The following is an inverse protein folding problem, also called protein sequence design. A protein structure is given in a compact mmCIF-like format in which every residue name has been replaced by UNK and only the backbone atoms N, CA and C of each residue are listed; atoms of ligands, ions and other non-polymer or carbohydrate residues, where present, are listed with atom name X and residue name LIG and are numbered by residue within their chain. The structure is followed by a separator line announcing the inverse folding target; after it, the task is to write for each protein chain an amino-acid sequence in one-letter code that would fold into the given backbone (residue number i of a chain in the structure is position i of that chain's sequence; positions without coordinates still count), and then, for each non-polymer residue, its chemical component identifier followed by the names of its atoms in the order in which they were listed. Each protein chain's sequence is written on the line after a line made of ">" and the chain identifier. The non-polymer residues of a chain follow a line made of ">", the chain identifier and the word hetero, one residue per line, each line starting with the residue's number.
data_IF_984705399453
#
_entry.id   IF_984705399453
#
_cell.length_a   1.000
_cell.length_b   1.000
_cell.length_c   1.000
_cell.angle_alpha   90.00
_cell.angle_beta   90.00
_cell.angle_gamma   90.00
#
_symmetry.space_group_name_H-M   'P 1'
#
loop_
_entity.id
_entity.type
_entity.pdbx_description
1 polymer ?
#
# COMPACT_ATOMS: atom_id res chain seq x y z
N UNK A 1 -61.48 16.53 25.71
CA UNK A 1 -60.79 16.16 27.19
C UNK A 1 -59.68 16.23 27.38
N UNK A 2 -59.74 17.81 27.74
CA UNK A 2 -58.22 18.64 28.81
C UNK A 2 -58.08 17.76 29.70
N UNK A 3 -56.93 16.23 30.03
CA UNK A 3 -56.39 15.99 30.77
C UNK A 3 -55.82 17.18 31.20
N UNK A 4 -56.13 17.76 32.43
CA UNK A 4 -55.48 18.28 33.52
C UNK A 4 -54.18 18.12 34.19
N UNK A 5 -53.08 17.95 33.61
CA UNK A 5 -51.85 17.23 34.80
C UNK A 5 -52.22 17.69 35.97
N UNK A 6 -51.91 17.29 37.14
CA UNK A 6 -51.77 17.29 38.45
C UNK A 6 -50.75 18.43 38.98
N UNK A 7 -51.14 19.35 39.73
CA UNK A 7 -50.31 20.88 39.66
C UNK A 7 -49.21 20.02 40.54
N UNK A 8 -49.39 19.19 41.29
CA UNK A 8 -48.28 18.47 42.21
C UNK A 8 -47.00 18.36 41.24
N UNK A 9 -47.33 17.84 40.03
CA UNK A 9 -46.35 17.31 39.67
C UNK A 9 -45.17 18.20 38.21
N UNK A 10 -45.96 19.63 38.18
CA UNK A 10 -45.80 20.57 36.92
C UNK A 10 -44.15 20.63 38.02
N UNK A 11 -43.85 20.90 39.24
CA UNK A 11 -42.46 21.88 39.36
C UNK A 11 -41.76 20.17 39.05
N UNK A 12 -41.55 19.42 39.57
CA UNK A 12 -40.83 17.92 38.93
C UNK A 12 -40.86 17.90 37.77
N UNK A 13 -41.54 17.98 36.59
CA UNK A 13 -41.81 17.92 35.61
C UNK A 13 -40.34 19.38 34.93
N UNK A 14 -40.69 20.47 35.57
CA UNK A 14 -39.88 21.76 35.06
C UNK A 14 -38.36 21.74 35.52
N UNK A 15 -38.64 21.38 36.92
CA UNK A 15 -37.06 21.03 36.72
C UNK A 15 -36.20 19.51 36.02
N UNK A 16 -36.83 18.58 35.38
CA UNK A 16 -36.02 17.52 34.67
C UNK A 16 -36.12 18.41 33.71
N UNK A 17 -37.19 19.36 32.86
CA UNK A 17 -37.07 19.82 31.63
C UNK A 17 -35.87 20.53 31.46
N UNK A 18 -35.75 21.95 32.36
CA UNK A 18 -34.01 22.75 32.84
C UNK A 18 -33.09 21.93 33.43
N UNK A 19 -33.25 20.91 33.65
CA UNK A 19 -31.86 20.24 33.84
C UNK A 19 -31.08 19.58 32.17
N UNK A 20 -32.57 18.55 31.59
CA UNK A 20 -31.83 18.35 29.93
C UNK A 20 -32.17 19.53 29.57
N UNK A 21 -31.95 20.73 29.45
CA UNK A 21 -32.09 21.88 28.77
C UNK A 21 -30.20 22.31 28.58
N UNK A 22 -29.79 21.85 29.74
CA UNK A 22 -28.80 22.45 30.16
C UNK A 22 -27.29 21.11 29.67
N UNK A 23 -28.10 20.39 29.72
CA UNK A 23 -27.17 18.90 29.69
C UNK A 23 -26.43 19.26 28.05
N UNK A 24 -27.31 19.76 27.26
CA UNK A 24 -27.02 19.75 25.35
C UNK A 24 -26.63 20.98 25.56
N UNK A 25 -25.60 21.86 25.34
CA UNK A 25 -25.09 22.81 24.81
C UNK A 25 -25.10 23.20 23.31
N UNK A 26 -26.53 24.03 23.18
CA UNK A 26 -26.81 24.58 22.02
C UNK A 26 -26.80 24.70 20.97
N UNK A 27 -25.17 24.92 21.06
CA UNK A 27 -23.72 25.74 20.85
C UNK A 27 -23.34 24.19 19.72
N UNK A 28 -23.51 22.75 20.40
CA UNK A 28 -23.14 21.29 19.50
C UNK A 28 -23.75 21.27 18.60
N UNK A 29 -25.25 21.55 18.43
CA UNK A 29 -25.86 21.32 17.82
C UNK A 29 -25.94 21.87 15.87
N UNK A 30 -25.09 23.42 16.36
CA UNK A 30 -25.50 24.11 15.17
C UNK A 30 -23.94 24.06 14.54
N UNK A 31 -23.00 23.01 15.41
CA UNK A 31 -21.46 22.90 14.66
C UNK A 31 -22.16 21.77 13.71
N UNK A 32 -21.98 21.85 12.34
CA UNK A 32 -21.95 21.15 11.60
C UNK A 32 -20.54 20.26 11.64
N UNK A 33 -20.93 18.83 10.88
CA UNK A 33 -19.27 18.25 11.20
C UNK A 33 -18.28 18.80 11.19
N UNK A 34 -16.96 18.90 11.89
CA UNK A 34 -15.60 19.56 12.27
C UNK A 34 -15.33 19.11 10.45
N UNK A 35 -14.51 20.36 9.88
CA UNK A 35 -14.32 20.06 8.75
C UNK A 35 -13.54 19.29 8.41
N UNK A 36 -12.97 18.19 7.57
CA UNK A 36 -11.95 17.20 7.18
C UNK A 36 -10.63 17.54 7.29
N UNK A 37 -9.75 17.22 8.57
CA UNK A 37 -8.51 17.81 8.19
C UNK A 37 -7.81 17.27 6.81
N UNK A 38 -6.91 18.77 6.45
CA UNK A 38 -6.57 18.29 4.88
C UNK A 38 -5.43 17.29 5.03
N UNK A 39 -4.77 16.91 5.82
CA UNK A 39 -3.99 15.92 5.78
C UNK A 39 -4.16 14.91 5.63
N UNK A 40 -5.85 14.19 6.30
CA UNK A 40 -6.36 13.16 6.39
C UNK A 40 -7.11 12.81 4.65
N UNK A 41 -7.36 14.14 4.57
CA UNK A 41 -7.94 13.84 3.18
C UNK A 41 -6.72 13.71 2.21
N UNK A 42 -6.01 13.95 2.03
CA UNK A 42 -4.39 13.69 1.59
C UNK A 42 -4.09 12.13 1.05
N UNK A 43 -3.98 12.34 2.73
CA UNK A 43 -4.14 10.60 2.63
C UNK A 43 -4.71 9.37 2.04
N UNK A 44 -6.12 9.65 2.53
CA UNK A 44 -7.21 9.11 1.48
C UNK A 44 -6.92 9.35 0.03
N UNK A 45 -6.61 10.26 -0.66
CA UNK A 45 -6.13 10.36 -2.37
C UNK A 45 -4.77 9.53 -2.53
N UNK A 46 -3.70 9.36 -1.48
CA UNK A 46 -2.77 8.57 -1.83
C UNK A 46 -3.28 7.38 -1.82
N UNK A 47 -3.86 6.61 -1.04
CA UNK A 47 -4.92 5.24 -0.59
C UNK A 47 -5.21 5.12 -2.01
N UNK A 48 -6.37 5.81 -2.28
CA UNK A 48 -6.83 5.54 -3.32
C UNK A 48 -5.86 5.70 -4.66
N UNK A 49 -5.29 6.36 -5.40
CA UNK A 49 -4.19 6.53 -6.31
C UNK A 49 -3.16 5.06 -5.92
N UNK A 50 -2.83 4.63 -4.55
CA UNK A 50 -1.84 3.55 -4.88
C UNK A 50 -1.92 2.59 -5.11
N UNK A 51 -3.30 2.27 -5.33
CA UNK A 51 -4.16 0.94 -5.79
C UNK A 51 -3.19 0.39 -7.47
N UNK A 52 -3.64 1.10 -8.48
CA UNK A 52 -3.01 1.19 -9.85
C UNK A 52 -1.57 0.38 -9.75
N UNK A 53 -0.60 1.76 -9.49
CA UNK A 53 0.56 1.32 -9.52
C UNK A 53 1.06 -0.24 -8.76
N UNK A 54 0.43 -0.77 -7.68
CA UNK A 54 0.81 -2.17 -6.85
C UNK A 54 0.25 -2.78 -7.56
N UNK A 55 -0.84 -2.75 -8.41
CA UNK A 55 -1.22 -3.60 -9.37
C UNK A 55 -0.53 -4.05 -10.70
N UNK A 56 -0.54 -2.88 -10.96
CA UNK A 56 0.70 -3.28 -12.26
C UNK A 56 2.44 -3.39 -12.35
N UNK A 57 2.73 -3.14 -10.98
CA UNK A 57 3.80 -3.60 -10.57
C UNK A 57 4.06 -5.35 -10.28
N UNK A 58 2.48 -5.69 -10.24
CA UNK A 58 2.35 -7.34 -10.09
C UNK A 58 2.73 -7.79 -11.16
N UNK A 59 2.53 -7.26 -12.40
CA UNK A 59 2.94 -7.65 -13.61
C UNK A 59 4.11 -8.46 -14.01
N UNK A 60 4.85 -6.82 -14.40
CA UNK A 60 6.07 -7.25 -14.67
C UNK A 60 7.07 -8.04 -13.70
N UNK A 61 6.90 -8.29 -12.24
CA UNK A 61 7.50 -9.33 -11.32
C UNK A 61 6.72 -10.59 -11.36
N UNK A 62 5.53 -10.64 -12.13
CA UNK A 62 5.07 -12.26 -12.45
C UNK A 62 5.85 -12.74 -13.68
N UNK A 63 5.59 -11.93 -14.69
CA UNK A 63 6.75 -12.29 -16.03
C UNK A 63 8.06 -12.67 -15.69
N UNK A 64 9.11 -11.96 -14.56
CA UNK A 64 9.88 -11.72 -13.99
C UNK A 64 10.31 -13.19 -13.11
N UNK A 65 9.11 -13.57 -12.47
CA UNK A 65 8.71 -14.64 -11.45
C UNK A 65 8.99 -16.25 -12.58
N UNK A 66 8.25 -16.32 -13.55
CA UNK A 66 8.18 -16.69 -14.94
C UNK A 66 9.51 -17.55 -15.29
N UNK A 67 10.72 -16.84 -15.28
CA UNK A 67 11.93 -16.74 -16.11
C UNK A 67 13.30 -17.07 -14.86
N UNK A 68 12.94 -15.97 -13.80
CA UNK A 68 13.98 -15.89 -12.42
C UNK A 68 13.56 -15.79 -11.15
N UNK A 69 12.96 -16.79 -10.53
CA UNK A 69 11.76 -16.91 -9.64
C UNK A 69 12.58 -16.35 -8.14
N UNK A 70 13.68 -16.02 -8.36
CA UNK A 70 14.58 -15.72 -7.06
C UNK A 70 14.52 -14.62 -7.21
N UNK A 71 15.13 -14.10 -8.21
CA UNK A 71 15.25 -12.81 -8.64
C UNK A 71 14.23 -11.78 -8.82
N UNK A 72 13.21 -12.48 -9.00
CA UNK A 72 11.56 -11.58 -8.48
C UNK A 72 11.62 -11.73 -7.42
N UNK A 73 11.73 -12.54 -6.30
CA UNK A 73 11.61 -12.48 -4.78
C UNK A 73 12.75 -11.34 -4.34
N UNK A 74 13.83 -11.33 -4.54
CA UNK A 74 14.35 -10.13 -4.36
C UNK A 74 14.11 -8.82 -5.05
N UNK A 75 13.67 -8.89 -6.28
CA UNK A 75 13.26 -7.59 -6.80
C UNK A 75 11.85 -7.10 -6.45
N UNK A 76 11.05 -8.04 -5.71
CA UNK A 76 9.92 -7.48 -4.95
C UNK A 76 10.50 -7.29 -3.45
N UNK A 77 10.72 -7.74 -2.82
CA UNK A 77 11.49 -7.29 -1.56
C UNK A 77 12.10 -5.32 -1.74
N UNK A 78 12.99 -5.05 -2.93
CA UNK A 78 13.59 -4.05 -2.71
C UNK A 78 12.81 -2.99 -2.89
N UNK A 79 11.60 -3.36 -3.90
CA UNK A 79 10.23 -2.55 -3.72
C UNK A 79 9.49 -2.13 -3.33
N UNK A 80 9.22 -3.62 -2.17
CA UNK A 80 8.17 -3.26 -0.82
C UNK A 80 9.41 -2.09 0.01
N UNK A 81 9.85 -2.68 -0.01
CA UNK A 81 11.04 -1.55 0.90
C UNK A 81 11.11 -0.31 0.63
N UNK A 82 11.44 0.01 -0.72
CA UNK A 82 11.32 1.38 -1.54
C UNK A 82 9.77 2.19 -0.90
N UNK A 83 8.76 1.11 -1.66
CA UNK A 83 7.64 1.95 -1.00
C UNK A 83 7.17 1.89 0.62
N UNK A 84 7.33 1.17 1.06
CA UNK A 84 7.54 1.28 2.49
C UNK A 84 8.14 2.32 3.45
N UNK A 85 9.57 2.93 2.32
CA UNK A 85 9.73 3.62 3.59
C UNK A 85 9.64 4.95 2.84
N UNK A 86 9.12 5.39 1.60
CA UNK A 86 8.15 6.24 1.10
C UNK A 86 6.93 6.35 1.92
N UNK A 87 6.01 5.52 2.29
CA UNK A 87 4.87 5.31 2.59
C UNK A 87 5.70 6.08 4.38
N UNK A 88 6.56 5.71 5.39
CA UNK A 88 6.71 6.12 6.78
C UNK A 88 6.95 7.26 6.37
N UNK A 89 8.22 7.97 5.66
CA UNK A 89 8.33 9.38 5.59
C UNK A 89 7.40 10.10 5.26
N UNK A 90 6.21 9.54 4.35
CA UNK A 90 4.79 10.73 3.84
C UNK A 90 4.02 10.46 5.14
N UNK A 91 3.86 9.43 5.78
CA UNK A 91 3.09 9.33 7.02
C UNK A 91 3.61 10.15 8.28
N UNK A 92 4.61 10.65 8.40
CA UNK A 92 5.35 11.19 9.72
C UNK A 92 4.86 12.69 9.19
N UNK A 93 5.33 12.62 7.79
CA UNK A 93 4.87 14.44 7.47
C UNK A 93 3.77 14.84 7.72
N UNK A 94 2.63 13.63 7.05
CA UNK A 94 1.68 14.00 7.00
C UNK A 94 0.55 14.57 8.36
N UNK A 95 1.48 13.53 9.79
CA UNK A 95 0.90 13.59 11.20
C UNK A 95 1.25 15.06 11.58
N UNK A 96 2.53 15.44 11.10
CA UNK A 96 2.77 16.66 11.77
C UNK A 96 1.65 18.03 11.00
N UNK A 97 1.49 17.80 9.67
CA UNK A 97 0.69 18.56 8.97
C UNK A 97 -0.33 18.56 9.78
N UNK A 98 -0.97 17.47 10.33
CA UNK A 98 -2.66 16.86 10.56
C UNK A 98 -2.53 17.60 12.09
N UNK A 99 -1.55 17.83 12.94
CA UNK A 99 -1.20 18.39 14.23
C UNK A 99 -1.40 20.03 14.22
N UNK A 100 -1.31 20.57 12.87
CA UNK A 100 -1.09 21.75 12.60
C UNK A 100 -2.14 22.58 12.03
N UNK A 101 -3.40 21.55 11.70
CA UNK A 101 -4.64 22.26 11.48
C UNK A 101 -4.39 21.82 9.93
N UNK A 102 -3.17 21.32 8.94
CA UNK A 102 -2.82 21.02 7.88
C UNK A 102 -1.98 21.89 6.90
N UNK A 103 -1.14 22.94 7.77
CA UNK A 103 -0.51 24.04 7.53
C UNK A 103 0.97 23.43 7.12
N UNK A 104 1.48 23.57 6.16
CA UNK A 104 2.79 23.25 5.38
C UNK A 104 3.73 24.06 5.84
N UNK A 105 4.88 23.75 6.56
CA UNK A 105 5.89 24.64 6.55
C UNK A 105 7.22 24.19 6.14
N UNK A 106 8.43 25.66 5.52
CA UNK A 106 9.23 25.22 4.48
C UNK A 106 10.08 24.47 5.42
N UNK A 107 10.16 24.62 6.44
CA UNK A 107 11.17 23.32 6.94
C UNK A 107 10.49 21.82 7.47
N UNK A 108 9.51 21.92 7.05
CA UNK A 108 8.96 20.49 6.77
C UNK A 108 10.21 19.72 5.60
N UNK A 109 10.48 20.52 4.64
CA UNK A 109 11.53 19.54 3.72
C UNK A 109 12.94 19.05 4.25
N UNK A 110 13.13 19.95 5.15
CA UNK A 110 14.80 19.34 5.36
C UNK A 110 14.32 18.51 6.78
N UNK A 111 13.54 18.58 7.87
CA UNK A 111 13.06 17.24 8.78
C UNK A 111 12.81 16.29 7.81
N UNK A 112 11.97 16.17 6.74
CA UNK A 112 11.87 15.10 6.00
C UNK A 112 12.64 14.22 5.02
N UNK A 113 13.93 14.71 5.11
CA UNK A 113 15.08 14.20 4.36
C UNK A 113 16.10 14.01 5.60
N UNK A 114 16.06 14.75 6.62
CA UNK A 114 16.84 14.13 7.88
C UNK A 114 16.77 13.13 8.39
N UNK A 115 15.03 12.89 8.52
CA UNK A 115 14.43 11.94 8.88
C UNK A 115 13.93 10.58 8.18
N UNK A 116 14.83 10.78 7.10
CA UNK A 116 14.78 9.31 5.53
C UNK A 116 15.39 8.64 6.37
N UNK A 117 16.34 8.74 7.00
CA UNK A 117 18.22 7.51 7.10
C UNK A 117 17.04 6.67 8.12
N UNK A 118 16.30 7.31 9.10
CA UNK A 118 15.85 6.25 10.28
C UNK A 118 14.46 5.85 9.78
N UNK A 119 13.33 6.23 8.62
CA UNK A 119 12.66 5.45 7.80
C UNK A 119 12.92 4.39 7.05
N UNK A 120 14.19 4.05 6.17
CA UNK A 120 15.01 3.45 5.38
C UNK A 120 14.98 2.29 6.69
N UNK A 121 15.58 2.36 7.60
CA UNK A 121 15.94 1.29 8.17
C UNK A 121 14.81 0.57 9.18
N UNK A 122 13.76 1.58 9.45
CA UNK A 122 12.39 0.92 9.99
C UNK A 122 11.35 0.25 8.85
N UNK A 123 11.84 0.63 7.74
CA UNK A 123 11.00 -0.13 7.12
C UNK A 123 11.81 -1.12 5.80
N UNK A 124 12.78 -1.26 6.15
CA UNK A 124 13.54 -2.28 6.15
C UNK A 124 13.58 -3.61 7.23
N UNK A 125 13.12 -3.08 8.31
CA UNK A 125 12.94 -4.01 9.75
C UNK A 125 11.28 -4.81 9.42
N UNK A 126 10.52 -3.71 9.03
CA UNK A 126 8.85 -4.47 8.96
C UNK A 126 8.50 -4.70 7.46
N UNK A 127 9.86 -5.03 6.73
CA UNK A 127 9.16 -5.76 5.08
C UNK A 127 10.03 -6.57 5.57
N UNK A 128 10.59 -7.15 6.30
CA UNK A 128 11.01 -8.82 6.51
C UNK A 128 10.04 -9.43 7.23
N UNK A 129 8.97 -9.46 8.13
CA UNK A 129 8.38 -10.64 8.19
C UNK A 129 7.30 -10.34 6.89
N UNK A 130 6.88 -9.39 6.48
CA UNK A 130 5.86 -9.47 5.39
C UNK A 130 6.88 -10.22 4.35
N UNK A 131 7.89 -10.27 3.76
CA UNK A 131 8.41 -10.63 2.52
C UNK A 131 8.39 -12.75 3.41
N UNK A 132 8.72 -12.60 4.09
CA UNK A 132 9.25 -14.39 4.81
C UNK A 132 7.51 -14.75 4.54
N UNK A 133 6.42 -13.91 4.84
CA UNK A 133 4.94 -14.16 4.96
C UNK A 133 4.82 -14.80 3.64
N UNK A 134 5.32 -13.72 2.49
CA UNK A 134 4.70 -13.59 1.21
C UNK A 134 5.20 -14.95 0.34
N UNK A 135 6.69 -15.08 0.75
CA UNK A 135 7.61 -16.15 0.50
C UNK A 135 6.98 -17.48 0.95
N UNK A 136 6.82 -17.89 1.51
CA UNK A 136 6.12 -18.84 2.51
C UNK A 136 4.87 -19.34 1.92
N UNK A 137 3.85 -18.30 1.65
CA UNK A 137 2.72 -18.84 0.87
C UNK A 137 2.96 -18.98 -0.75
N UNK A 138 4.22 -18.10 -1.23
CA UNK A 138 4.81 -18.33 -2.54
C UNK A 138 5.09 -19.83 -2.75
N UNK A 139 5.88 -20.36 -1.62
CA UNK A 139 6.93 -21.75 -1.69
C UNK A 139 5.42 -22.94 -1.68
N UNK A 140 4.82 -22.61 -0.73
CA UNK A 140 3.56 -22.97 -0.74
C UNK A 140 2.83 -23.61 -1.51
N UNK A 141 2.40 -22.29 -2.21
CA UNK A 141 1.66 -22.80 -3.38
C UNK A 141 2.21 -23.64 -4.57
N UNK A 142 3.50 -23.35 -4.42
CA UNK A 142 3.85 -23.96 -5.60
C UNK A 142 4.32 -25.01 -5.50
N UNK A 143 4.48 -25.70 -3.91
CA UNK A 143 4.33 -27.60 -3.65
C UNK A 143 2.67 -27.80 -3.73
N UNK A 144 2.34 -27.26 -3.69
CA UNK A 144 0.69 -27.46 -3.86
C UNK A 144 0.57 -27.97 -5.14
N UNK A 145 0.76 -26.67 -6.36
CA UNK A 145 1.05 -27.40 -7.82
C UNK A 145 1.73 -28.22 -8.49
N UNK A 146 3.11 -28.06 -7.35
CA UNK A 146 4.09 -29.60 -8.43
C UNK A 146 3.14 -30.83 -7.76
N UNK A 147 2.63 -30.55 -6.87
CA UNK A 147 2.11 -32.23 -6.28
C UNK A 147 0.93 -32.10 -7.22
N UNK A 148 -0.10 -31.42 -7.43
CA UNK A 148 -1.44 -31.55 -7.98
C UNK A 148 -1.12 -31.49 -9.84
N UNK A 149 -0.06 -31.09 -10.24
CA UNK A 149 0.48 -30.64 -11.48
C UNK A 149 1.20 -31.78 -12.34
N UNK A 150 1.81 -32.71 -11.14
CA UNK A 150 3.23 -33.53 -11.32
C UNK A 150 4.01 -32.82 -12.35
N UNK A 151 4.86 -31.40 -11.91
CA UNK A 151 5.79 -30.48 -12.75
C UNK A 151 6.96 -31.09 -12.52
N UNK A 152 7.46 -31.29 -13.56
CA UNK A 152 9.32 -31.62 -13.58
C UNK A 152 10.12 -30.71 -12.77
N UNK A 153 10.53 -31.44 -11.21
CA UNK A 153 11.06 -31.17 -10.43
C UNK A 153 12.53 -31.74 -10.66
N UNK A 154 13.68 -30.95 -10.53
CA UNK A 154 15.48 -31.43 -10.26
C UNK A 154 15.54 -30.88 -8.76
N UNK A 155 16.45 -31.87 -8.57
CA UNK A 155 16.81 -31.88 -7.26
C UNK A 155 18.17 -31.74 -7.13
N UNK A 156 18.91 -30.14 -6.65
CA UNK A 156 20.02 -29.79 -6.48
C UNK A 156 20.20 -29.75 -4.97
N UNK A 157 21.58 -30.10 -5.10
CA UNK A 157 22.05 -30.36 -3.38
C UNK A 157 22.86 -29.26 -2.84
N UNK A 158 22.11 -28.20 -2.01
CA UNK A 158 22.28 -27.38 -1.30
C UNK A 158 23.28 -27.61 -0.51
N UNK A 159 24.98 -27.22 -0.18
CA UNK A 159 25.59 -27.13 0.77
C UNK A 159 26.02 -26.09 1.90
N UNK A 160 24.98 -26.00 2.95
CA UNK A 160 25.41 -25.35 4.06
C UNK A 160 26.87 -25.40 4.74
N UNK A 161 27.41 -26.96 4.71
CA UNK A 161 28.70 -27.10 5.38
C UNK A 161 29.09 -27.71 4.27
N UNK A 162 30.71 -27.79 4.02
CA UNK A 162 31.18 -29.06 3.80
C UNK A 162 30.80 -30.58 3.58
N UNK A 163 29.98 -30.84 4.40
CA UNK A 163 29.64 -32.05 4.82
C UNK A 163 28.25 -32.38 4.68
N UNK A 164 27.18 -31.35 4.94
CA UNK A 164 25.83 -31.58 4.67
C UNK A 164 24.96 -30.75 3.46
N UNK A 165 24.93 -31.56 2.48
CA UNK A 165 24.10 -31.03 1.54
C UNK A 165 22.55 -31.27 1.86
N UNK A 166 21.91 -30.04 1.71
CA UNK A 166 20.18 -30.57 1.47
C UNK A 166 19.54 -30.52 0.42
N UNK A 167 19.18 -31.37 -0.10
CA UNK A 167 18.32 -31.58 -1.08
C UNK A 167 17.05 -30.43 -1.63
N UNK A 168 16.86 -29.66 -2.55
CA UNK A 168 16.19 -28.76 -2.93
C UNK A 168 15.41 -29.04 -3.87
N UNK A 169 14.33 -29.34 -4.18
CA UNK A 169 13.89 -29.20 -5.31
C UNK A 169 13.28 -28.38 -6.51
N UNK A 170 14.00 -27.87 -7.42
CA UNK A 170 13.65 -26.72 -8.00
C UNK A 170 13.10 -27.57 -9.78
N UNK A 171 12.23 -26.54 -9.46
CA UNK A 171 11.39 -26.79 -11.11
C UNK A 171 12.13 -26.38 -12.05
N UNK A 172 12.08 -27.35 -13.25
CA UNK A 172 12.96 -27.40 -14.33
C UNK A 172 12.06 -27.88 -15.57
N UNK A 173 12.11 -26.45 -16.07
CA UNK A 173 11.12 -26.15 -17.37
C UNK A 173 11.60 -25.24 -18.28
N UNK A 174 10.54 -24.93 -19.04
CA UNK A 174 10.56 -23.64 -19.57
C UNK A 174 9.53 -22.18 -19.26
N UNK A 175 10.07 -21.23 -19.55
CA UNK A 175 9.14 -20.07 -18.86
C UNK A 175 7.40 -19.83 -19.02
N UNK A 176 7.45 -20.51 -20.38
CA UNK A 176 5.58 -20.60 -20.93
C UNK A 176 5.37 -21.96 -20.55
N UNK A 177 5.84 -22.96 -19.71
CA UNK A 177 5.00 -24.04 -19.43
C UNK A 177 4.41 -23.58 -18.66
N UNK A 178 3.81 -25.34 -18.03
CA UNK A 178 3.25 -25.02 -16.41
C UNK A 178 3.33 -24.39 -15.86
N UNK A 179 4.81 -24.82 -15.54
CA UNK A 179 5.65 -24.28 -14.35
C UNK A 179 5.65 -23.24 -14.22
N UNK A 180 6.46 -22.17 -15.12
CA UNK A 180 6.33 -20.90 -15.62
C UNK A 180 5.38 -19.73 -15.38
N UNK A 181 3.79 -20.16 -15.49
CA UNK A 181 2.95 -19.76 -15.30
C UNK A 181 2.31 -20.07 -13.83
N UNK A 182 2.73 -21.33 -13.33
CA UNK A 182 2.71 -21.36 -11.73
C UNK A 182 3.22 -20.81 -11.12
N UNK A 183 4.78 -20.61 -11.19
CA UNK A 183 5.39 -19.10 -10.53
C UNK A 183 5.39 -17.92 -10.71
N UNK A 184 4.92 -17.56 -11.74
CA UNK A 184 4.36 -16.38 -12.46
C UNK A 184 2.66 -16.15 -11.43
N UNK A 185 2.14 -16.79 -11.77
CA UNK A 185 0.69 -16.87 -10.89
C UNK A 185 0.49 -16.34 -9.41
N UNK A 186 1.53 -17.30 -9.07
CA UNK A 186 1.68 -17.36 -7.50
C UNK A 186 2.23 -15.93 -6.94
N UNK A 187 3.45 -15.80 -7.55
CA UNK A 187 3.74 -14.10 -7.61
C UNK A 187 2.91 -12.95 -7.78
N UNK A 188 2.09 -12.84 -8.83
CA UNK A 188 0.64 -11.75 -9.27
C UNK A 188 -0.27 -12.26 -7.96
N UNK A 189 -0.54 -13.35 -7.72
CA UNK A 189 -1.33 -13.64 -6.69
C UNK A 189 -0.81 -12.72 -5.27
N UNK A 190 0.42 -13.21 -4.70
CA UNK A 190 1.36 -12.06 -3.46
C UNK A 190 1.40 -10.65 -3.38
N UNK A 191 0.84 -10.58 -5.23
CA UNK A 191 1.20 -9.08 -5.10
C UNK A 191 -0.34 -8.38 -4.79
N UNK A 192 -1.32 -9.31 -5.07
CA UNK A 192 -2.54 -9.31 -5.19
C UNK A 192 -2.83 -8.67 -3.68
N UNK A 193 -2.37 -9.91 -2.79
CA UNK A 193 -2.24 -10.07 -1.58
C UNK A 193 -1.78 -8.27 -0.85
N UNK A 194 -1.04 -8.00 -1.10
CA UNK A 194 -0.26 -6.94 -1.00
C UNK A 194 -1.38 -5.77 -1.43
N UNK A 195 -1.84 -5.63 -2.22
CA UNK A 195 -2.86 -4.94 -2.70
C UNK A 195 -4.22 -4.22 -1.47
N UNK A 196 -4.68 -5.69 -1.56
CA UNK A 196 -5.73 -6.07 -1.08
C UNK A 196 -5.94 -6.07 0.61
N UNK A 197 -4.37 -7.15 0.62
CA UNK A 197 -4.91 -7.53 2.29
C UNK A 197 -5.07 -6.51 3.00
N UNK A 198 -4.91 -6.76 4.55
CA UNK A 198 -5.56 -6.17 5.93
C UNK A 198 -4.31 -4.99 6.04
N UNK A 199 -2.71 -5.85 5.72
CA UNK A 199 -1.52 -4.90 5.58
C UNK A 199 -1.53 -3.80 4.58
N UNK A 200 -2.61 -3.94 3.37
CA UNK A 200 -1.82 -3.12 2.35
C UNK A 200 -1.56 -1.38 2.60
N UNK A 201 -2.21 -0.86 3.65
CA UNK A 201 -2.39 0.81 4.10
C UNK A 201 -1.43 1.10 3.39
N UNK A 202 0.05 1.20 4.01
CA UNK A 202 1.54 1.35 3.89
C UNK A 202 2.06 1.15 3.03
N UNK A 203 1.88 -0.08 2.07
CA UNK A 203 2.06 -0.05 0.48
C UNK A 203 1.69 0.70 -0.55
N UNK A 204 0.16 0.92 -0.52
CA UNK A 204 -0.56 1.93 -1.07
C UNK A 204 -0.06 2.98 -0.94
N UNK A 205 0.18 3.37 0.80
CA UNK A 205 0.21 4.94 0.48
C UNK A 205 1.57 5.12 0.08
N UNK A 206 3.01 4.12 -0.04
CA UNK A 206 4.26 4.34 -0.55
C UNK A 206 4.14 4.45 -2.16
N UNK A 207 3.26 3.96 -3.17
CA UNK A 207 2.89 3.81 -4.03
C UNK A 207 1.84 4.94 -4.58
N UNK A 208 0.94 5.03 -4.25
CA UNK A 208 0.19 6.54 -3.72
C UNK A 208 1.12 7.97 -4.09
N UNK A 209 2.00 8.02 -3.44
CA UNK A 209 3.07 8.99 -3.34
C UNK A 209 4.49 9.17 -4.12
N UNK A 210 4.65 7.80 -5.12
CA UNK A 210 5.39 7.93 -6.34
C UNK A 210 4.83 8.31 -7.38
N UNK A 211 3.38 8.10 -7.45
CA UNK A 211 2.39 8.61 -8.35
C UNK A 211 2.19 10.33 -8.72
N UNK A 212 2.30 10.26 -7.37
CA UNK A 212 1.58 11.87 -6.78
C UNK A 212 0.11 11.90 -7.10
N UNK A 213 -0.16 13.23 -6.80
CA UNK A 213 -1.34 13.70 -6.88
C UNK A 213 -1.82 15.22 -8.05
N UNK A 214 -2.62 14.70 -9.02
CA UNK A 214 -3.08 15.51 -10.16
C UNK A 214 -3.57 16.89 -9.34
N UNK A 215 -3.74 18.06 -10.22
CA UNK A 215 -3.71 18.93 -10.20
C UNK A 215 -5.75 19.38 -9.80
N UNK A 216 -6.37 18.38 -11.41
CA UNK A 216 -7.80 18.34 -10.97
C UNK A 216 -8.75 17.50 -10.45
N UNK A 217 -7.81 17.01 -9.46
CA UNK A 217 -8.50 16.33 -7.91
C UNK A 217 -8.48 16.69 -6.81
N UNK A 218 -8.12 18.08 -7.22
CA UNK A 218 -8.04 18.80 -6.12
C UNK A 218 -9.00 20.48 -6.49
N UNK A 219 -9.40 20.31 -7.73
CA UNK A 219 -9.96 21.11 -7.83
C UNK A 219 -11.70 21.00 -7.18
N UNK A 220 -12.22 20.06 -7.20
CA UNK A 220 -13.70 20.31 -6.31
C UNK A 220 -13.59 20.49 -4.70
N UNK A 221 -11.90 20.35 -4.08
CA UNK A 221 -11.99 21.07 -2.71
C UNK A 221 -11.28 22.07 -2.96
N UNK A 222 -11.35 22.54 -3.65
CA UNK A 222 -10.91 24.46 -4.03
C UNK A 222 -12.18 24.80 -4.30
N UNK A 223 -13.53 24.55 -4.53
CA UNK A 223 -14.02 25.28 -5.17
C UNK A 223 -14.99 25.92 -3.40
N UNK A 224 -14.88 27.60 -3.42
CA UNK A 224 -15.56 27.86 -1.71
C UNK A 224 -16.94 27.42 -1.38
N UNK A 225 -16.51 26.22 -0.55
CA UNK A 225 -18.10 26.09 -0.25
C UNK A 225 -18.98 27.69 0.08
N UNK A 226 -20.00 27.24 -0.36
CA UNK A 226 -21.24 28.82 -0.06
C UNK A 226 -21.14 29.35 0.97
N UNK A 227 -19.91 28.80 1.57
CA UNK A 227 -20.56 29.32 3.38
C UNK A 227 -18.75 30.44 3.67
N UNK A 228 -17.87 30.70 2.37
CA UNK A 228 -16.47 31.51 2.52
C UNK A 228 -15.84 31.14 2.61
N UNK A 229 -15.39 29.79 3.13
CA UNK A 229 -14.34 28.96 3.95
C UNK A 229 -13.05 28.90 2.89
N UNK A 230 -12.21 29.51 3.32
CA UNK A 230 -10.55 30.09 2.39
C UNK A 230 -10.49 28.62 2.22
N UNK A 231 -10.44 28.56 0.51
CA UNK A 231 -9.76 27.61 -0.38
C UNK A 231 -8.58 26.99 0.26
N UNK A 232 -8.47 25.58 0.63
CA UNK A 232 -7.16 24.85 0.82
C UNK A 232 -6.00 24.72 -0.20
N UNK A 233 -5.25 26.00 -0.23
CA UNK A 233 -4.30 25.92 -1.34
C UNK A 233 -3.47 24.44 -0.71
N UNK A 234 -3.39 23.71 -1.59
CA UNK A 234 -2.65 22.53 -2.24
C UNK A 234 -1.39 23.04 -2.89
N UNK A 235 -0.15 22.52 -2.83
CA UNK A 235 1.21 22.73 -3.33
C UNK A 235 0.63 21.85 -4.73
N UNK A 236 1.64 22.74 -5.65
CA UNK A 236 1.51 21.72 -6.81
C UNK A 236 2.12 20.80 -7.06
N UNK A 237 2.11 19.47 -6.94
CA UNK A 237 2.88 18.44 -6.72
C UNK A 237 2.41 17.62 -8.50
N UNK A 238 3.46 17.79 -9.54
CA UNK A 238 3.27 17.33 -10.83
C UNK A 238 3.07 15.46 -10.49
N UNK A 239 1.89 15.29 -11.07
CA UNK A 239 1.76 13.97 -11.75
C UNK A 239 3.19 13.17 -12.29
N UNK A 240 3.55 12.39 -11.51
CA UNK A 240 4.36 11.28 -12.19
C UNK A 240 3.98 10.29 -13.12
N UNK A 241 2.76 10.30 -12.82
CA UNK A 241 1.80 9.08 -13.68
C UNK A 241 1.91 8.41 -14.76
N UNK A 242 2.28 9.74 -15.73
CA UNK A 242 2.98 9.75 -17.38
C UNK A 242 4.62 8.70 -17.57
N UNK A 243 5.02 9.32 -16.50
CA UNK A 243 6.48 8.65 -16.72
C UNK A 243 6.56 7.50 -16.12
N UNK A 244 6.27 7.27 -14.94
CA UNK A 244 5.90 5.47 -14.37
C UNK A 244 5.30 4.75 -15.11
N UNK A 245 4.19 5.32 -16.06
CA UNK A 245 3.31 4.21 -17.16
C UNK A 245 4.55 3.90 -18.03
N UNK A 246 5.29 4.84 -18.51
CA UNK A 246 6.06 4.56 -19.74
C UNK A 246 6.97 3.68 -19.33
N UNK A 247 7.66 4.08 -18.04
CA UNK A 247 8.83 3.09 -17.30
C UNK A 247 8.56 1.83 -16.73
N UNK A 248 7.22 1.69 -16.46
CA UNK A 248 6.52 -0.50 -16.39
C UNK A 248 6.37 -0.59 -17.70
N UNK A 249 5.80 0.40 -18.98
CA UNK A 249 5.45 -0.32 -20.28
C UNK A 249 6.75 -1.00 -20.73
N UNK A 250 8.07 0.12 -20.88
CA UNK A 250 9.44 -0.84 -21.21
C UNK A 250 9.89 -1.78 -20.43
N UNK A 251 9.91 -1.34 -18.89
CA UNK A 251 10.30 -2.84 -18.58
C UNK A 251 9.43 -4.23 -18.70
N UNK A 252 8.49 -3.49 -18.91
CA UNK A 252 7.35 -4.99 -18.94
C UNK A 252 7.64 -5.82 -20.57
N UNK A 253 7.98 -4.86 -21.48
CA UNK A 253 7.84 -5.09 -22.63
C UNK A 253 9.71 -6.02 -22.36
N UNK A 254 10.71 -5.28 -21.85
CA UNK A 254 11.86 -5.73 -21.97
C UNK A 254 12.15 -7.40 -20.87
N UNK A 255 11.39 -7.60 -20.21
CA UNK A 255 10.69 -8.62 -19.45
C UNK A 255 10.29 -9.83 -19.98
N UNK A 256 9.38 -9.37 -20.82
CA UNK A 256 8.54 -10.56 -21.50
C UNK A 256 9.28 -11.06 -22.66
N UNK A 257 10.83 -10.22 -23.38
CA UNK A 257 11.68 -10.49 -24.23
C UNK A 257 12.66 -11.64 -23.65
N UNK A 258 12.57 -11.92 -21.91
CA UNK A 258 13.53 -13.03 -21.58
C UNK A 258 12.76 -14.28 -21.58
N UNK A 259 11.82 -14.69 -21.74
CA UNK A 259 10.39 -16.20 -22.09
C UNK A 259 11.05 -16.27 -23.41
N UNK A 260 10.85 -15.55 -23.83
CA UNK A 260 11.20 -15.58 -25.98
C UNK A 260 12.32 -16.15 -26.40
N UNK A 261 13.32 -15.94 -25.03
CA UNK A 261 14.72 -16.65 -25.68
C UNK A 261 14.96 -18.29 -25.46
N UNK A 262 13.92 -18.56 -25.14
CA UNK A 262 13.84 -20.05 -25.01
C UNK A 262 15.26 -20.65 -23.85
N UNK A 263 15.49 -19.64 -23.01
CA UNK A 263 16.12 -19.87 -21.46
C UNK A 263 15.31 -20.90 -20.76
N UNK A 264 15.65 -22.11 -20.14
CA UNK A 264 14.85 -22.63 -18.61
C UNK A 264 14.43 -21.80 -17.88
N UNK A 265 14.01 -22.04 -16.77
CA UNK A 265 14.06 -21.45 -15.78
C UNK A 265 15.28 -21.72 -14.80
N UNK A 266 15.71 -19.97 -14.58
CA UNK A 266 16.92 -19.70 -14.16
C UNK A 266 16.69 -19.85 -12.50
N UNK A 267 17.35 -20.36 -11.80
CA UNK A 267 17.21 -20.20 -10.47
C UNK A 267 18.89 -19.68 -9.32
N UNK A 268 19.47 -19.28 -10.37
CA UNK A 268 20.53 -17.87 -9.92
C UNK A 268 19.63 -17.12 -9.02
N UNK A 269 20.79 -17.09 -7.84
CA UNK A 269 22.11 -17.45 -7.54
C UNK A 269 22.01 -18.92 -7.01
N UNK A 270 21.23 -19.54 -6.95
CA UNK A 270 21.19 -20.83 -6.07
C UNK A 270 22.16 -21.89 -6.87
N UNK A 271 21.73 -22.25 -8.39
CA UNK A 271 21.98 -22.85 -9.49
C UNK A 271 22.96 -22.94 -10.22
#
# INVERSE_FOLDING_TARGET
>A
QSTAVDPAIRPALQHVINQTAQCVPTEALIQGPPAPNPADVRRGMYLQRGVLPLFLFAVPLAVLAASFPLIALIAAEILLWLLLTLAYNTESQLEREGRRGGERKSSDSLIRVATLPWHIVKALLLSIPKLLLLTIVYLAGIAVAVAALELPVRTISWYFTASRGVPVPLLDDMPFSVSGLALGGFRANGGLITVFGPQSAMPRLGAGVLRGIRHNDLEPMAQPGADGLPAVSIPRQGSRGTVLLTLWIIITLVLCALPLLGMPISWVPLA
#
